data_IF_653737338179
#
_entry.id   IF_653737338179
#
_cell.length_a   1.000
_cell.length_b   1.000
_cell.length_c   1.000
_cell.angle_alpha   90.00
_cell.angle_beta   90.00
_cell.angle_gamma   90.00
#
_symmetry.space_group_name_H-M   'P 1'
#
loop_
_entity.id
_entity.type
_entity.pdbx_description
1 polymer ?
#
# COMPACT_ATOMS: atom_id res chain seq x y z
N UNK A 1 -1.31 21.83 -2.50
CA UNK A 1 -2.21 20.58 -1.65
C UNK A 1 -2.21 20.68 -0.52
N UNK A 2 -3.55 19.93 0.25
CA UNK A 2 -3.62 19.18 1.56
C UNK A 2 -3.04 18.38 1.57
N UNK A 3 -2.08 18.30 2.83
CA UNK A 3 -1.85 17.10 3.81
C UNK A 3 -2.14 15.78 3.36
N UNK A 4 -3.68 15.60 3.46
CA UNK A 4 -4.39 14.57 3.05
C UNK A 4 -4.13 13.92 1.64
N UNK A 5 -4.13 14.82 0.76
CA UNK A 5 -4.08 14.64 -0.75
C UNK A 5 -2.50 14.09 -0.89
N UNK A 6 -1.53 14.38 -0.13
CA UNK A 6 -0.18 14.33 -0.09
C UNK A 6 0.16 12.80 0.41
N UNK A 7 -0.68 12.79 1.41
CA UNK A 7 -0.09 11.44 2.05
C UNK A 7 -0.85 10.46 1.53
N UNK A 8 -1.83 10.55 0.95
CA UNK A 8 -2.77 9.49 0.07
C UNK A 8 -2.29 9.00 -1.42
N UNK A 9 -1.50 10.17 -2.10
CA UNK A 9 -0.39 10.08 -3.57
C UNK A 9 0.58 9.41 -2.95
N UNK A 10 1.06 10.29 -2.07
CA UNK A 10 2.63 8.99 -1.59
C UNK A 10 2.52 7.36 -1.05
N UNK A 11 1.21 7.63 -0.06
CA UNK A 11 0.85 6.12 -0.16
C UNK A 11 0.76 5.17 -0.96
N UNK A 12 -0.55 5.50 -2.22
CA UNK A 12 -0.33 5.14 -3.38
C UNK A 12 0.56 4.84 -4.15
N UNK A 13 1.56 5.67 -4.33
CA UNK A 13 2.88 5.60 -5.04
C UNK A 13 3.97 4.45 -4.36
N UNK A 14 4.04 4.41 -3.38
CA UNK A 14 4.85 3.71 -2.28
C UNK A 14 4.10 2.07 -2.33
N UNK A 15 3.00 1.83 -2.14
CA UNK A 15 2.12 0.53 -2.77
C UNK A 15 2.45 0.04 -4.03
N UNK A 16 2.31 1.48 -5.28
CA UNK A 16 2.61 1.10 -6.60
C UNK A 16 4.01 0.08 -6.72
N UNK A 17 4.85 0.94 -6.31
CA UNK A 17 5.94 1.00 -6.44
C UNK A 17 6.70 -0.61 -6.03
N UNK A 18 5.85 -1.07 -4.33
CA UNK A 18 6.18 -2.06 -3.95
C UNK A 18 5.47 -3.48 -4.44
N UNK A 19 4.23 -3.28 -5.29
CA UNK A 19 3.72 -3.96 -6.09
C UNK A 19 4.12 -4.48 -7.60
N UNK A 20 5.00 -3.30 -7.72
CA UNK A 20 6.20 -3.51 -9.04
C UNK A 20 7.32 -4.49 -8.85
N UNK A 21 7.85 -4.00 -7.68
CA UNK A 21 9.32 -4.68 -7.07
C UNK A 21 9.07 -6.27 -7.21
N UNK A 22 7.46 -6.78 -6.49
CA UNK A 22 6.86 -7.77 -5.65
C UNK A 22 7.07 -8.48 -7.49
N UNK A 23 6.14 -7.89 -8.39
CA UNK A 23 6.15 -8.81 -9.62
C UNK A 23 7.45 -8.96 -10.72
N UNK A 24 8.39 -8.03 -10.73
CA UNK A 24 9.23 -8.16 -11.38
C UNK A 24 10.54 -9.31 -10.32
N UNK A 25 10.09 -9.13 -9.29
CA UNK A 25 10.84 -10.63 -8.81
C UNK A 25 10.59 -11.59 -8.99
N UNK A 26 8.87 -11.54 -8.72
CA UNK A 26 7.90 -13.17 -9.29
C UNK A 26 8.26 -13.33 -10.60
N UNK A 27 8.40 -12.19 -11.55
CA UNK A 27 8.27 -12.09 -12.76
C UNK A 27 9.59 -12.50 -13.23
N UNK A 28 10.92 -13.45 -12.24
CA UNK A 28 12.45 -12.90 -12.61
C UNK A 28 13.03 -12.31 -13.33
N UNK A 29 12.44 -10.99 -13.88
CA UNK A 29 13.36 -9.47 -13.83
C UNK A 29 14.19 -9.02 -13.33
N UNK A 30 14.18 -8.88 -11.92
CA UNK A 30 14.82 -8.71 -10.87
C UNK A 30 15.45 -9.40 -9.70
N UNK A 31 16.57 -9.77 -9.82
CA UNK A 31 17.07 -10.60 -8.64
C UNK A 31 17.14 -9.84 -7.47
N UNK A 32 16.45 -9.31 -6.48
CA UNK A 32 16.80 -8.96 -4.57
C UNK A 32 17.39 -9.64 -4.06
N UNK A 33 17.26 -11.05 -4.27
CA UNK A 33 18.04 -11.88 -3.48
C UNK A 33 19.15 -11.09 -2.01
N UNK A 34 19.67 -10.60 -2.79
CA UNK A 34 21.07 -9.47 -2.17
C UNK A 34 20.02 -8.38 -1.28
N UNK A 35 19.40 -7.72 -1.57
CA UNK A 35 18.39 -6.47 -1.23
C UNK A 35 16.94 -6.78 -1.35
N UNK A 36 16.91 -7.89 -0.18
CA UNK A 36 15.22 -8.51 -0.17
C UNK A 36 15.08 -6.91 1.20
N UNK A 37 15.60 -6.85 2.11
CA UNK A 37 15.44 -5.46 2.60
C UNK A 37 14.38 -4.46 2.07
N UNK A 38 14.84 -3.64 0.46
CA UNK A 38 14.08 -2.73 -0.10
C UNK A 38 12.53 -2.84 -0.13
N UNK A 39 12.31 -4.37 -0.69
CA UNK A 39 11.13 -4.65 -0.96
C UNK A 39 10.32 -4.51 0.60
N UNK A 40 10.76 -4.83 1.73
CA UNK A 40 10.14 -4.49 3.22
C UNK A 40 10.15 -3.42 3.50
N UNK A 41 11.18 -2.44 3.37
CA UNK A 41 11.44 -0.85 3.49
C UNK A 41 10.12 0.08 2.69
N UNK A 42 10.04 -0.91 1.21
CA UNK A 42 8.91 -0.14 0.89
C UNK A 42 7.56 -0.44 1.55
N UNK A 43 7.42 -1.74 1.91
CA UNK A 43 6.11 -2.35 2.36
C UNK A 43 5.93 -1.37 3.92
N UNK A 44 7.06 -1.06 4.40
CA UNK A 44 6.96 0.31 6.02
C UNK A 44 6.61 1.02 5.92
N UNK A 45 6.92 1.75 4.57
CA UNK A 45 6.96 2.69 3.90
C UNK A 45 4.98 2.82 4.03
N UNK A 46 4.70 2.02 3.19
CA UNK A 46 3.78 2.22 2.46
C UNK A 46 2.45 2.08 3.47
N UNK A 47 3.13 1.24 4.50
CA UNK A 47 2.08 1.14 5.99
C UNK A 47 1.91 2.63 6.77
N UNK A 48 3.04 3.00 6.92
CA UNK A 48 3.18 4.30 7.58
C UNK A 48 2.36 5.19 7.08
N UNK A 49 2.91 5.54 5.32
CA UNK A 49 2.29 6.44 4.93
C UNK A 49 0.57 5.88 5.06
N UNK A 50 -0.25 5.15 4.47
CA UNK A 50 -1.29 4.80 4.73
C UNK A 50 -2.26 5.09 6.08
N UNK A 51 -1.38 4.41 7.21
CA UNK A 51 -2.03 4.83 8.49
C UNK A 51 -1.69 6.43 8.81
N UNK A 52 -1.15 7.52 8.27
CA UNK A 52 -0.59 9.00 8.65
C UNK A 52 -2.02 9.10 7.72
N UNK A 53 -2.18 9.28 6.30
CA UNK A 53 -3.39 9.16 5.47
C UNK A 53 -4.45 9.23 6.42
N UNK A 54 -4.80 8.03 6.76
CA UNK A 54 -6.26 7.64 7.18
C UNK A 54 -5.77 8.53 9.08
N UNK A 55 -4.65 8.66 9.74
CA UNK A 55 -5.01 9.43 10.90
C UNK A 55 -5.54 11.05 10.20
N UNK A 56 -4.97 11.84 9.39
CA UNK A 56 -5.18 12.92 8.74
C UNK A 56 -6.06 13.11 8.38
N UNK A 57 -6.64 12.20 7.47
CA UNK A 57 -8.00 12.02 6.83
C UNK A 57 -9.64 12.25 8.42
N UNK A 58 -9.24 11.86 9.44
CA UNK A 58 -9.87 11.87 10.56
C UNK A 58 -10.01 12.95 11.18
N UNK A 59 -8.77 13.46 11.45
CA UNK A 59 -8.30 14.85 11.77
C UNK A 59 -9.41 15.82 10.95
N UNK A 60 -8.94 15.85 9.62
CA UNK A 60 -9.75 17.37 8.59
C UNK A 60 -11.07 16.51 8.40
N UNK A 61 -11.52 15.85 9.03
CA UNK A 61 -13.35 15.17 8.73
C UNK A 61 -13.29 15.19 7.66
N UNK A 62 -12.07 14.30 6.48
CA UNK A 62 -12.60 13.99 5.26
C UNK A 62 -13.43 12.55 5.14
N UNK A 63 -14.17 12.22 4.30
CA UNK A 63 -14.34 10.99 4.41
C UNK A 63 -13.49 10.13 3.44
N UNK A 64 -12.19 10.34 2.71
CA UNK A 64 -10.95 9.45 2.21
C UNK A 64 -10.70 8.75 3.44
N UNK A 65 -10.50 8.77 4.42
CA UNK A 65 -10.11 7.84 5.46
C UNK A 65 -11.46 6.79 5.58
N UNK A 66 -12.43 6.90 5.10
CA UNK A 66 -13.36 5.77 5.25
C UNK A 66 -13.36 4.60 3.82
N UNK A 67 -12.36 5.33 2.73
CA UNK A 67 -11.93 4.35 1.69
C UNK A 67 -10.54 3.76 1.82
N UNK A 68 -10.38 4.46 2.25
CA UNK A 68 -8.56 3.70 2.56
C UNK A 68 -8.43 2.56 3.90
N UNK A 69 -9.37 2.82 4.78
CA UNK A 69 -9.87 2.41 6.06
C UNK A 69 -9.46 0.59 5.52
N UNK A 70 -10.21 -0.14 4.91
CA UNK A 70 -10.85 -1.18 4.48
C UNK A 70 -9.13 -2.11 3.70
N UNK A 71 -7.90 -1.18 3.52
CA UNK A 71 -6.61 -1.76 2.81
C UNK A 71 -5.58 -1.80 4.05
N UNK A 72 -6.33 -1.28 5.48
CA UNK A 72 -5.21 -2.11 6.75
C UNK A 72 -5.84 -3.48 6.63
N UNK A 73 -6.77 -3.74 6.10
CA UNK A 73 -6.93 -5.34 6.39
C UNK A 73 -6.00 -6.21 5.71
N UNK A 74 -5.94 -5.88 4.36
CA UNK A 74 -4.89 -6.83 3.38
C UNK A 74 -3.76 -6.66 3.94
N UNK A 75 -2.91 -5.05 4.09
CA UNK A 75 -1.86 -4.90 4.41
C UNK A 75 -1.42 -5.64 5.57
N UNK A 76 -2.21 -6.05 7.03
CA UNK A 76 -2.26 -6.92 7.77
C UNK A 76 -1.86 -8.20 7.24
N UNK A 77 -2.98 -8.70 6.47
CA UNK A 77 -2.98 -10.23 6.57
C UNK A 77 -1.53 -10.24 5.42
N UNK A 78 -1.11 -9.84 4.45
CA UNK A 78 0.37 -9.66 3.82
C UNK A 78 1.04 -10.21 5.43
N UNK A 79 1.38 -9.56 6.09
CA UNK A 79 2.15 -9.62 7.38
C UNK A 79 2.09 -11.19 7.81
N UNK A 80 0.66 -11.42 8.05
CA UNK A 80 0.43 -13.00 8.58
C UNK A 80 0.82 -13.88 8.01
N UNK A 81 0.18 -13.65 6.94
CA UNK A 81 0.14 -14.82 6.19
C UNK A 81 1.59 -15.19 5.37
N UNK A 82 2.86 -14.29 5.69
CA UNK A 82 3.75 -14.19 4.80
C UNK A 82 4.23 -14.38 3.31
N UNK A 83 5.55 -14.57 2.43
CA UNK A 83 5.47 -14.79 1.30
C UNK A 83 4.85 -15.99 0.83
N UNK A 84 4.62 -17.28 1.22
CA UNK A 84 4.38 -18.05 0.56
C UNK A 84 3.00 -19.14 1.05
N UNK A 85 2.12 -19.46 0.36
CA UNK A 85 2.70 -19.65 -0.81
C UNK A 85 1.97 -18.07 -1.70
N UNK A 86 2.66 -17.79 -2.95
CA UNK A 86 2.94 -16.73 -3.42
C UNK A 86 1.49 -16.15 -3.72
N UNK A 87 0.37 -17.18 -4.87
CA UNK A 87 -0.90 -16.54 -5.47
C UNK A 87 -1.50 -16.22 -3.61
N UNK A 88 -1.08 -16.69 -2.58
CA UNK A 88 -1.77 -15.83 -0.95
C UNK A 88 -1.57 -14.50 -1.43
N UNK A 89 -0.18 -14.42 -1.21
CA UNK A 89 0.40 -13.20 -1.35
C UNK A 89 -0.13 -11.99 -2.03
N UNK A 90 0.03 -12.72 -3.52
CA UNK A 90 -0.66 -11.62 -4.60
C UNK A 90 -2.21 -11.22 -4.65
N UNK A 91 -2.67 -12.51 -3.67
CA UNK A 91 -4.33 -12.03 -3.83
C UNK A 91 -4.44 -11.13 -2.58
N UNK A 92 -3.66 -11.39 -1.57
CA UNK A 92 -3.81 -10.14 -0.44
C UNK A 92 -3.04 -8.95 -0.88
N UNK A 93 -2.48 -8.50 -1.38
CA UNK A 93 -1.82 -7.60 -2.18
C UNK A 93 -3.06 -6.54 -3.78
N UNK A 94 -3.59 -7.16 -4.02
CA UNK A 94 -4.98 -7.12 -4.74
C UNK A 94 -6.16 -6.71 -4.45
N UNK A 95 -6.18 -7.04 -3.03
CA UNK A 95 -7.31 -6.52 -2.56
C UNK A 95 -7.19 -5.12 -1.85
N UNK A 96 -5.82 -4.67 -1.36
CA UNK A 96 -5.97 -3.71 -1.38
C UNK A 96 -5.60 -2.39 -2.41
N UNK A 97 -5.46 -3.24 -3.99
CA UNK A 97 -5.32 -1.81 -4.26
C UNK A 97 -7.20 -1.07 -5.30
N UNK A 98 -8.10 -1.54 -5.01
CA UNK A 98 -9.08 -0.75 -5.17
C UNK A 98 -9.37 0.13 -3.62
N UNK A 99 -8.97 0.24 -2.74
CA UNK A 99 -8.80 1.40 -1.37
C UNK A 99 -7.91 2.37 -2.27
N UNK A 100 -6.73 2.02 -2.62
CA UNK A 100 -5.89 3.05 -2.80
C UNK A 100 -6.24 3.98 -3.67
N UNK A 101 -6.96 2.83 -5.10
CA UNK A 101 -7.77 4.19 -6.26
C UNK A 101 -8.85 4.92 -5.61
N UNK A 102 -9.80 4.41 -4.83
CA UNK A 102 -10.70 4.71 -4.30
C UNK A 102 -10.09 6.10 -3.61
N UNK A 103 -9.22 5.99 -2.70
CA UNK A 103 -8.50 6.77 -1.27
C UNK A 103 -8.01 8.01 -2.93
N UNK A 104 -7.20 7.86 -3.90
CA UNK A 104 -6.65 8.89 -4.81
C UNK A 104 -7.99 9.55 -5.15
N UNK A 105 -9.07 9.20 -5.75
CA UNK A 105 -9.86 9.68 -6.58
C UNK A 105 -11.00 10.22 -5.38
N UNK A 106 -11.00 9.79 -4.22
CA UNK A 106 -11.59 11.06 -3.22
C UNK A 106 -10.61 12.14 -2.80
N UNK A 107 -9.26 11.75 -2.64
CA UNK A 107 -8.41 13.28 -2.14
C UNK A 107 -8.04 14.09 -3.25
N UNK A 108 -8.58 13.90 -5.01
CA UNK A 108 -7.95 14.32 -5.70
C UNK A 108 -9.39 15.24 -6.64
N UNK A 109 -10.36 15.11 -5.67
CA UNK A 109 -12.12 15.79 -6.14
C UNK A 109 -11.33 16.96 -5.32
#
# INVERSE_FOLDING_TARGET
MTLVRTLVTAAAGAYTANCSLGGSVALGWIDTSNVRWVHHGLYIVTCSLTAAACVAGLRERSTTWLALLPALAPLFLLQRHGARPLQRHTRDALAAAPCYAAGLALAWR
#
